data_IF_831299113150
#
_entry.id   IF_831299113150
#
_cell.length_a   1.000
_cell.length_b   1.000
_cell.length_c   1.000
_cell.angle_alpha   90.00
_cell.angle_beta   90.00
_cell.angle_gamma   90.00
#
_symmetry.space_group_name_H-M   'P 1'
#
loop_
_entity.id
_entity.type
_entity.pdbx_description
1 polymer ?
#
# COMPACT_ATOMS: atom_id res chain seq x y z
N UNK A 1 -7.00 -14.17 -18.29
CA UNK A 1 -5.29 -14.06 -17.33
C UNK A 1 -5.43 -12.42 -17.01
N UNK A 2 -5.66 -12.11 -16.00
CA UNK A 2 -5.71 -11.22 -15.42
C UNK A 2 -4.29 -9.99 -15.52
N UNK A 3 -4.47 -9.33 -16.48
CA UNK A 3 -3.28 -8.55 -16.50
C UNK A 3 -3.45 -7.84 -15.11
N UNK A 4 -2.13 -8.03 -14.23
CA UNK A 4 -1.96 -7.46 -13.09
C UNK A 4 -1.38 -5.74 -13.45
N UNK A 5 -1.98 -5.29 -13.74
CA UNK A 5 -2.18 -3.73 -14.17
C UNK A 5 -1.29 -2.60 -12.61
N UNK A 6 0.20 -2.42 -13.30
CA UNK A 6 0.75 -2.17 -11.72
C UNK A 6 -0.06 -0.71 -11.65
N UNK A 7 -0.53 -0.30 -10.77
CA UNK A 7 -0.86 0.85 -9.89
C UNK A 7 0.12 1.83 -9.52
N UNK A 8 -0.02 2.83 -9.80
CA UNK A 8 0.67 4.19 -9.29
C UNK A 8 1.26 3.80 -7.32
N UNK A 9 0.10 3.12 -6.78
CA UNK A 9 0.45 3.55 -5.45
C UNK A 9 1.30 2.01 -5.24
N UNK A 10 1.36 0.87 -5.80
CA UNK A 10 2.21 -0.04 -5.83
C UNK A 10 3.95 0.39 -6.59
N UNK A 11 3.79 1.31 -7.37
CA UNK A 11 5.25 1.70 -7.53
C UNK A 11 5.39 2.76 -6.77
N UNK A 12 4.74 3.36 -6.30
CA UNK A 12 5.41 4.47 -5.02
C UNK A 12 5.75 3.59 -4.05
N UNK A 13 5.08 2.34 -3.52
CA UNK A 13 5.59 1.98 -2.23
C UNK A 13 7.10 1.11 -3.02
N UNK A 14 6.79 0.27 -4.27
CA UNK A 14 8.12 -0.64 -4.46
C UNK A 14 9.72 0.54 -4.36
N UNK A 15 9.12 1.96 -5.09
CA UNK A 15 10.28 2.67 -4.87
C UNK A 15 10.43 3.02 -3.56
N UNK A 16 9.75 3.32 -2.69
CA UNK A 16 10.12 3.39 -1.17
C UNK A 16 10.54 1.92 -0.48
N UNK A 17 10.58 0.91 -1.08
CA UNK A 17 10.99 -0.54 -0.44
C UNK A 17 12.19 -0.31 -1.79
N UNK A 18 12.82 0.09 -2.61
CA UNK A 18 14.06 0.08 -3.07
C UNK A 18 15.20 0.82 -2.35
N UNK A 19 14.29 2.32 -1.76
CA UNK A 19 15.26 2.96 -1.43
C UNK A 19 15.72 2.29 0.53
N UNK A 20 14.55 1.72 0.78
CA UNK A 20 14.86 0.64 2.01
C UNK A 20 15.64 -0.64 1.61
N UNK A 21 15.85 -0.72 0.83
CA UNK A 21 16.95 -1.61 0.41
C UNK A 21 18.25 -1.24 -0.06
N UNK A 22 18.38 -0.34 -0.41
CA UNK A 22 19.51 0.70 -0.87
C UNK A 22 20.28 0.86 0.37
N UNK A 23 19.30 1.63 1.78
CA UNK A 23 20.16 2.29 2.55
C UNK A 23 20.58 1.01 3.93
N UNK A 24 20.22 -0.34 3.37
CA UNK A 24 19.88 -1.27 4.65
C UNK A 24 21.66 -2.14 3.98
N UNK A 25 21.55 -1.85 2.51
CA UNK A 25 22.65 -2.83 2.57
C UNK A 25 23.85 -1.97 1.44
N UNK A 26 23.75 -0.89 1.19
CA UNK A 26 24.49 -0.43 -0.05
C UNK A 26 26.61 -0.27 0.54
N UNK A 27 26.34 -0.17 2.25
CA UNK A 27 27.68 -0.60 2.79
C UNK A 27 27.82 -2.17 3.24
N UNK A 28 27.23 -2.93 2.65
CA UNK A 28 27.46 -4.55 2.79
C UNK A 28 27.49 -5.09 2.03
N UNK A 29 27.16 -5.25 0.42
CA UNK A 29 26.92 -5.95 -0.63
C UNK A 29 27.46 -5.13 -1.63
N UNK A 30 27.72 -5.91 -2.52
CA UNK A 30 28.31 -5.31 -3.23
C UNK A 30 27.20 -4.60 -4.41
N UNK A 31 27.49 -4.00 -5.44
CA UNK A 31 26.80 -2.83 -6.21
C UNK A 31 26.01 -3.56 -7.35
N UNK A 32 26.71 -5.09 -7.59
CA UNK A 32 26.14 -5.93 -8.72
C UNK A 32 24.98 -6.78 -7.60
N UNK A 33 25.20 -7.28 -6.51
CA UNK A 33 23.93 -7.95 -5.31
C UNK A 33 22.98 -6.72 -5.21
N UNK A 34 23.29 -5.32 -4.88
CA UNK A 34 22.46 -4.80 -4.54
C UNK A 34 21.58 -4.48 -5.87
N UNK A 35 21.76 -4.16 -7.10
CA UNK A 35 21.24 -4.03 -8.36
C UNK A 35 19.94 -5.12 -8.14
N UNK A 36 20.45 -6.18 -8.20
CA UNK A 36 19.32 -7.80 -8.04
C UNK A 36 18.85 -7.54 -7.37
N UNK A 37 19.13 -7.49 -5.96
CA UNK A 37 18.14 -6.72 -4.48
C UNK A 37 16.74 -5.73 -4.55
N UNK A 38 17.25 -4.81 -5.84
CA UNK A 38 16.24 -3.79 -5.94
C UNK A 38 15.13 -4.41 -7.18
N UNK A 39 15.71 -5.66 -8.11
CA UNK A 39 15.25 -6.05 -9.61
C UNK A 39 14.10 -7.11 -8.99
N UNK A 40 12.54 -6.35 -8.25
CA UNK A 40 11.29 -7.70 -8.37
C UNK A 40 9.99 -6.52 -8.70
N UNK A 41 9.43 -7.29 -9.04
CA UNK A 41 7.79 -6.70 -9.31
C UNK A 41 6.80 -7.11 -8.03
N UNK A 42 5.91 -5.59 -8.33
CA UNK A 42 5.45 -5.55 -7.08
C UNK A 42 3.61 -5.38 -7.32
N UNK A 43 3.02 -5.88 -6.84
CA UNK A 43 1.36 -5.69 -6.99
C UNK A 43 0.55 -5.88 -6.00
N UNK A 44 0.06 -4.86 -5.80
CA UNK A 44 -1.59 -5.10 -5.05
C UNK A 44 -2.48 -5.85 -5.64
N UNK A 45 -3.50 -6.95 -5.03
CA UNK A 45 -4.61 -7.59 -4.83
C UNK A 45 -5.64 -7.42 -4.09
N UNK A 46 -6.88 -7.47 -5.09
CA UNK A 46 -8.08 -7.10 -4.39
C UNK A 46 -8.45 -8.18 -3.78
N UNK A 47 -8.04 -8.97 -2.63
CA UNK A 47 -8.51 -9.98 -1.92
C UNK A 47 -8.52 -10.27 -0.44
N UNK A 48 -9.02 -10.78 0.33
CA UNK A 48 -8.75 -10.36 1.72
C UNK A 48 -9.19 -12.05 1.96
N UNK A 49 -8.13 -12.27 3.18
CA UNK A 49 -7.96 -14.06 3.69
C UNK A 49 -6.92 -13.98 4.68
N UNK A 50 -6.85 -15.70 4.10
CA UNK A 50 -5.53 -15.61 5.47
C UNK A 50 -4.44 -15.11 5.47
N UNK A 51 -3.77 -14.89 3.86
CA UNK A 51 -2.32 -14.59 3.46
C UNK A 51 -2.47 -13.47 3.18
N UNK A 52 -1.82 -12.27 4.08
CA UNK A 52 -1.53 -10.72 4.07
C UNK A 52 -0.16 -10.67 2.57
N UNK A 53 0.15 -11.47 2.21
CA UNK A 53 1.52 -11.02 1.30
C UNK A 53 1.77 -12.32 0.90
N UNK A 54 3.24 -12.41 -0.35
CA UNK A 54 3.39 -13.73 -0.77
C UNK A 54 4.79 -13.37 -1.89
N UNK A 55 5.92 -13.88 -1.69
CA UNK A 55 6.62 -13.93 -2.67
C UNK A 55 6.86 -15.04 -3.37
N UNK A 56 7.15 -14.70 -4.90
CA UNK A 56 7.43 -15.66 -5.62
C UNK A 56 8.79 -15.74 -6.13
N UNK A 57 9.71 -16.54 -5.81
CA UNK A 57 10.81 -16.44 -6.54
C UNK A 57 11.12 -16.51 -7.84
N UNK A 58 10.58 -17.42 -8.07
CA UNK A 58 10.86 -17.92 -9.96
C UNK A 58 11.00 -16.87 -10.61
N UNK A 59 9.88 -16.13 -10.27
CA UNK A 59 9.60 -14.67 -11.60
C UNK A 59 9.94 -13.05 -10.72
N UNK A 60 10.55 -13.43 -9.54
CA UNK A 60 10.85 -12.17 -8.31
C UNK A 60 9.86 -11.10 -7.91
N UNK A 61 8.66 -11.71 -7.86
CA UNK A 61 7.18 -11.56 -7.84
C UNK A 61 6.56 -11.18 -6.36
N UNK A 62 6.31 -9.96 -5.71
CA UNK A 62 6.03 -9.21 -4.56
C UNK A 62 4.07 -9.50 -4.71
N UNK A 63 3.58 -9.84 -4.29
CA UNK A 63 1.77 -9.51 -4.38
C UNK A 63 1.42 -9.65 -2.86
N UNK A 64 0.72 -8.15 -2.41
CA UNK A 64 -0.46 -8.08 -1.37
C UNK A 64 -1.22 -7.58 -1.38
N UNK A 65 -2.14 -8.14 -0.38
CA UNK A 65 -3.32 -8.43 0.00
C UNK A 65 -3.88 -8.01 1.28
N UNK A 66 -5.06 -8.12 1.60
CA UNK A 66 -5.80 -7.66 3.20
C UNK A 66 -5.62 -6.07 3.46
N UNK A 67 -6.50 -5.38 2.25
CA UNK A 67 -6.03 -3.94 2.69
C UNK A 67 -6.84 -2.93 3.65
N UNK A 68 -8.09 -3.46 4.08
CA UNK A 68 -9.02 -3.58 5.22
C UNK A 68 -8.87 -3.62 6.60
N UNK A 69 -6.94 -3.81 6.87
CA UNK A 69 -5.92 -3.23 7.91
C UNK A 69 -5.80 -1.98 8.16
N UNK A 70 -4.71 -1.54 9.11
CA UNK A 70 -4.22 -0.49 9.27
C UNK A 70 -2.95 -0.25 8.31
N UNK A 71 -2.60 1.03 7.76
CA UNK A 71 -1.92 1.17 6.55
C UNK A 71 -0.18 0.64 7.02
N UNK A 72 0.29 0.51 8.65
CA UNK A 72 1.29 0.14 8.92
C UNK A 72 1.28 -1.17 9.17
N UNK A 73 -0.03 -2.27 9.28
CA UNK A 73 0.24 -3.41 8.96
C UNK A 73 0.71 -3.84 7.58
N UNK A 74 0.02 -3.40 6.81
CA UNK A 74 0.06 -3.77 5.15
C UNK A 74 1.50 -3.22 5.27
N UNK A 75 2.16 -1.77 5.08
CA UNK A 75 4.06 -1.78 5.22
C UNK A 75 4.69 -2.59 5.59
N UNK A 76 4.17 -3.11 7.10
CA UNK A 76 4.93 -3.99 7.37
C UNK A 76 5.14 -5.45 6.77
N UNK A 77 3.82 -5.64 6.29
CA UNK A 77 3.89 -7.17 5.25
C UNK A 77 4.53 -6.87 4.16
N UNK A 78 4.51 -5.33 3.84
CA UNK A 78 5.46 -5.58 1.83
C UNK A 78 7.18 -5.30 2.54
N UNK A 79 7.26 -5.09 3.61
CA UNK A 79 8.67 -5.09 4.35
C UNK A 79 8.95 -6.54 4.18
N UNK A 80 8.47 -7.49 5.13
CA UNK A 80 7.81 -9.04 5.03
C UNK A 80 7.94 -9.58 4.22
N UNK A 81 7.60 -9.26 2.56
CA UNK A 81 7.64 -10.21 1.68
C UNK A 81 9.17 -9.47 0.62
N UNK A 82 9.07 -8.50 0.94
CA UNK A 82 10.76 -7.67 0.51
C UNK A 82 11.50 -8.78 1.16
N UNK A 83 11.78 -8.68 2.51
CA UNK A 83 13.30 -9.66 3.06
C UNK A 83 13.43 -10.73 2.26
N UNK A 84 11.81 -11.30 2.04
CA UNK A 84 12.24 -13.10 1.71
C UNK A 84 12.67 -12.66 0.09
N UNK A 85 12.62 -11.48 -0.62
CA UNK A 85 13.35 -11.09 -1.87
C UNK A 85 14.74 -11.20 -1.83
N UNK A 86 14.94 -10.63 -0.53
CA UNK A 86 16.38 -9.48 -0.57
C UNK A 86 17.22 -10.81 -0.10
N UNK A 87 16.35 -11.78 1.22
CA UNK A 87 17.08 -12.65 1.45
C UNK A 87 17.51 -13.99 0.70
N UNK A 88 16.60 -14.31 -0.63
CA UNK A 88 16.64 -15.15 -1.93
C UNK A 88 17.85 -14.70 -2.37
N UNK A 89 17.90 -13.29 -2.71
CA UNK A 89 18.82 -12.55 -3.35
C UNK A 89 20.04 -12.98 -2.66
N UNK A 90 20.28 -13.41 -1.55
CA UNK A 90 21.50 -13.29 -0.50
C UNK A 90 22.14 -15.12 -0.76
N UNK A 91 21.00 -15.57 -0.70
CA UNK A 91 21.19 -17.31 0.15
C UNK A 91 20.91 -18.18 -1.66
N UNK A 92 20.08 -18.02 -2.19
CA UNK A 92 19.01 -18.37 -3.24
C UNK A 92 18.11 -19.44 -2.44
N UNK A 93 17.84 -19.29 -1.54
CA UNK A 93 16.66 -19.48 -0.62
C UNK A 93 16.67 -18.79 0.42
N UNK A 94 14.51 -19.02 0.86
CA UNK A 94 14.15 -17.99 1.62
C UNK A 94 13.04 -18.77 2.47
N UNK A 95 13.32 -18.70 4.41
CA UNK A 95 12.65 -19.57 4.36
C UNK A 95 12.37 -18.97 6.14
N UNK A 96 11.24 -18.76 7.24
CA UNK A 96 11.39 -18.17 8.64
C UNK A 96 12.46 -18.96 9.18
N UNK A 97 13.65 -18.74 9.05
CA UNK A 97 15.03 -18.70 9.98
C UNK A 97 15.20 -17.66 10.54
N UNK A 98 16.52 -17.77 11.64
CA UNK A 98 16.96 -16.64 12.33
C UNK A 98 17.56 -15.57 11.00
N UNK A 99 17.99 -15.92 10.01
CA UNK A 99 18.56 -15.34 8.54
C UNK A 99 17.59 -14.89 8.27
N UNK A 100 16.88 -15.09 7.79
CA UNK A 100 15.48 -14.49 7.20
C UNK A 100 15.14 -13.60 8.20
N UNK A 101 15.19 -13.55 9.50
CA UNK A 101 14.81 -12.42 10.34
C UNK A 101 16.09 -11.48 10.81
N UNK A 102 16.82 -11.46 10.38
CA UNK A 102 18.40 -10.91 10.46
C UNK A 102 18.01 -9.38 9.34
N UNK A 103 17.76 -10.13 8.07
CA UNK A 103 17.39 -9.47 6.92
C UNK A 103 16.74 -8.76 6.97
N UNK A 104 15.09 -9.38 7.71
CA UNK A 104 14.02 -8.17 7.80
C UNK A 104 14.06 -7.59 9.50
N UNK A 105 14.71 -7.74 10.20
CA UNK A 105 15.26 -6.68 11.36
C UNK A 105 16.03 -5.61 10.33
N UNK A 106 17.10 -5.52 9.71
CA UNK A 106 17.98 -4.65 8.71
C UNK A 106 16.65 -3.82 7.96
N UNK A 107 16.11 -4.50 7.33
CA UNK A 107 15.12 -3.26 6.52
C UNK A 107 14.06 -2.46 7.38
N UNK A 108 13.58 -3.30 8.67
CA UNK A 108 12.60 -2.91 9.51
C UNK A 108 13.34 -1.21 10.27
N UNK A 109 14.66 -1.59 10.81
CA UNK A 109 15.01 -0.63 11.36
C UNK A 109 15.43 0.62 10.27
N UNK A 110 16.41 0.45 9.42
CA UNK A 110 16.23 1.63 8.36
C UNK A 110 14.62 2.09 7.66
N UNK A 111 13.94 1.07 7.96
CA UNK A 111 12.62 1.55 7.66
C UNK A 111 11.37 3.19 8.56
N UNK A 112 12.20 2.39 10.02
CA UNK A 112 11.83 3.39 11.10
C UNK A 112 12.59 4.15 11.22
N UNK A 113 14.43 4.09 10.81
CA UNK A 113 14.85 5.08 11.16
C UNK A 113 14.29 6.59 9.66
N UNK A 114 13.82 5.90 8.67
CA UNK A 114 13.37 6.92 7.29
C UNK A 114 12.09 7.64 7.65
N UNK A 115 11.20 6.79 9.38
CA UNK A 115 10.02 7.65 9.19
C UNK A 115 9.02 6.84 8.59
N UNK A 116 8.64 5.78 7.78
CA UNK A 116 8.37 4.93 7.09
C UNK A 116 6.92 4.30 8.67
N UNK A 117 7.90 3.69 8.81
CA UNK A 117 7.28 2.98 10.50
C UNK A 117 7.14 3.77 11.55
N UNK A 118 6.47 3.94 13.12
CA UNK A 118 6.92 3.65 14.22
C UNK A 118 7.23 2.32 14.84
N UNK A 119 8.22 2.56 15.78
CA UNK A 119 7.84 1.24 16.89
C UNK A 119 6.76 0.94 17.81
N UNK A 120 6.19 2.06 17.82
CA UNK A 120 4.80 1.85 18.29
C UNK A 120 3.46 1.21 17.21
N UNK A 121 3.41 1.43 15.99
CA UNK A 121 2.90 0.54 14.68
C UNK A 121 3.74 -0.51 14.63
N UNK A 122 4.71 -0.91 15.00
CA UNK A 122 5.16 -2.34 14.71
C UNK A 122 4.84 -3.31 16.04
N UNK A 123 4.55 -2.56 17.09
CA UNK A 123 4.14 -3.48 18.63
C UNK A 123 2.32 -3.75 18.28
N UNK A 124 2.09 -2.96 17.90
CA UNK A 124 0.31 -2.85 17.69
C UNK A 124 0.00 -4.04 16.44
N UNK A 125 1.51 -4.80 15.92
CA UNK A 125 0.78 -5.63 14.91
C UNK A 125 0.25 -7.10 15.42
N UNK A 126 -0.79 -7.51 15.83
CA UNK A 126 -1.10 -9.10 16.17
C UNK A 126 -2.13 -9.80 15.16
N UNK A 127 -1.72 -9.53 13.97
CA UNK A 127 -2.65 -10.34 13.33
C UNK A 127 -1.44 -11.20 12.54
N UNK A 128 -0.09 -11.26 12.95
CA UNK A 128 0.80 -12.17 12.39
C UNK A 128 1.89 -12.24 13.95
N UNK A 129 2.70 -13.99 13.89
CA UNK A 129 3.42 -14.12 14.75
C UNK A 129 4.89 -13.29 14.50
N UNK A 130 4.70 -12.51 14.05
CA UNK A 130 5.78 -11.29 13.27
C UNK A 130 6.52 -10.93 14.55
N UNK A 131 5.83 -9.98 15.31
CA UNK A 131 6.91 -9.52 16.24
C UNK A 131 7.14 -10.20 17.57
N UNK A 132 6.37 -11.45 17.90
CA UNK A 132 7.42 -12.35 18.87
C UNK A 132 8.29 -12.84 18.46
N UNK A 133 8.44 -13.09 16.72
CA UNK A 133 9.57 -14.02 16.30
C UNK A 133 10.85 -13.06 16.11
N UNK A 134 10.63 -11.64 16.07
CA UNK A 134 11.22 -10.68 15.74
C UNK A 134 11.81 -10.37 17.31
N UNK A 135 11.21 -10.02 18.21
CA UNK A 135 11.71 -9.89 19.90
C UNK A 135 12.87 -11.34 19.98
N UNK A 136 12.25 -11.94 19.91
CA UNK A 136 12.95 -13.53 19.76
C UNK A 136 14.54 -13.37 19.65
N UNK A 137 14.67 -12.92 18.60
CA UNK A 137 15.61 -12.84 17.58
C UNK A 137 16.83 -11.72 17.97
N UNK A 138 15.73 -10.32 17.78
CA UNK A 138 16.90 -9.17 18.36
C UNK A 138 16.12 -8.20 19.38
N UNK A 139 15.45 -8.68 20.65
CA UNK A 139 15.44 -8.37 21.47
C UNK A 139 13.94 -7.18 20.89
N UNK A 140 13.41 -6.93 22.92
CA UNK A 140 12.34 -6.03 22.32
C UNK A 140 12.39 -4.99 21.46
N UNK A 141 11.36 -4.61 20.72
CA UNK A 141 11.38 -3.48 19.58
C UNK A 141 11.36 -2.70 20.50
N UNK A 142 10.89 -2.24 21.81
CA UNK A 142 11.37 -0.83 22.16
C UNK A 142 12.44 -0.34 22.57
N UNK A 143 13.38 -1.50 22.61
CA UNK A 143 14.89 -1.01 22.77
C UNK A 143 15.81 -0.90 21.58
N UNK A 144 15.05 -1.24 20.58
CA UNK A 144 16.17 -1.16 19.10
C UNK A 144 17.10 -0.16 19.02
N UNK A 145 18.29 0.48 18.53
CA UNK A 145 18.81 1.38 18.33
C UNK A 145 18.05 1.88 16.61
N UNK A 146 17.96 3.00 16.59
CA UNK A 146 17.35 3.30 15.30
C UNK A 146 17.99 4.75 15.16
N UNK A 147 18.54 4.60 13.92
CA UNK A 147 19.71 6.22 13.88
C UNK A 147 18.58 6.73 12.65
N UNK A 148 18.05 8.11 13.16
CA UNK A 148 17.25 8.72 12.39
C UNK A 148 17.71 8.97 10.72
N UNK A 149 16.86 8.94 9.56
CA UNK A 149 18.20 9.16 8.12
C UNK A 149 16.58 10.30 7.57
N UNK A 150 17.65 11.57 7.52
CA UNK A 150 17.68 13.27 7.30
C UNK A 150 17.31 13.20 5.98
N UNK A 151 17.92 12.49 4.91
CA UNK A 151 18.61 12.58 3.56
C UNK A 151 17.46 12.86 2.15
N UNK A 152 15.99 12.46 2.97
CA UNK A 152 15.11 12.52 1.77
C UNK A 152 13.99 13.33 2.61
N UNK A 153 14.37 13.79 3.24
CA UNK A 153 13.49 14.94 3.91
C UNK A 153 13.29 16.26 3.42
N UNK A 154 13.43 16.30 2.17
CA UNK A 154 13.72 17.11 1.03
C UNK A 154 12.58 17.85 -0.13
N UNK A 155 11.65 16.49 0.28
CA UNK A 155 10.71 16.25 -1.37
C UNK A 155 9.50 16.22 -0.01
N UNK A 156 8.57 16.66 -0.80
CA UNK A 156 6.97 16.14 -0.20
C UNK A 156 6.07 15.70 -1.08
N UNK A 157 5.39 15.25 -0.71
CA UNK A 157 4.22 14.45 -2.08
C UNK A 157 2.97 15.52 -1.79
N UNK A 158 2.13 16.22 -2.87
CA UNK A 158 1.29 17.22 -2.43
C UNK A 158 0.28 16.26 -3.34
N UNK A 159 -0.90 16.03 -2.56
CA UNK A 159 -1.96 15.03 -2.78
C UNK A 159 -3.23 15.88 -3.26
N UNK A 160 -4.01 16.04 -4.24
CA UNK A 160 -4.64 16.46 -4.35
C UNK A 160 -6.15 15.65 -4.88
N UNK A 161 -8.07 15.94 -4.35
CA UNK A 161 -8.84 15.00 -5.04
C UNK A 161 -9.42 16.03 -5.55
N UNK A 162 -9.10 15.86 -7.21
CA UNK A 162 -9.72 16.60 -8.01
C UNK A 162 -11.11 15.74 -8.55
N UNK A 163 -12.25 17.05 -8.96
CA UNK A 163 -13.30 15.99 -9.65
C UNK A 163 -12.91 15.83 -10.74
N UNK A 164 -13.73 15.65 -11.61
CA UNK A 164 -13.61 15.03 -12.95
C UNK A 164 -13.99 16.49 -13.79
N UNK A 165 -14.54 17.38 -13.24
CA UNK A 165 -14.30 18.44 -14.34
C UNK A 165 -13.18 19.35 -13.80
N UNK A 166 -12.63 19.43 -13.09
CA UNK A 166 -11.13 20.13 -12.81
C UNK A 166 -9.87 19.14 -13.06
N UNK A 167 -9.85 18.07 -13.61
CA UNK A 167 -8.67 16.91 -13.97
C UNK A 167 -7.93 17.57 -14.79
N UNK A 168 -8.10 17.91 -15.94
CA UNK A 168 -7.07 18.81 -16.50
C UNK A 168 -6.20 19.56 -16.20
N UNK A 169 -6.39 20.36 -14.93
CA UNK A 169 -5.57 21.02 -14.32
C UNK A 169 -4.29 20.72 -13.72
N UNK A 170 -4.64 19.56 -12.59
CA UNK A 170 -3.73 19.01 -12.35
C UNK A 170 -2.81 18.30 -13.28
N UNK A 171 -3.80 17.92 -14.11
CA UNK A 171 -2.78 16.88 -15.15
C UNK A 171 -2.00 17.83 -15.87
N UNK A 172 -2.25 19.11 -16.34
CA UNK A 172 -1.32 20.25 -17.00
C UNK A 172 -0.19 20.29 -16.33
N UNK A 173 -0.06 20.37 -14.48
CA UNK A 173 0.89 20.24 -13.68
C UNK A 173 1.15 19.23 -13.62
N UNK A 174 1.47 18.49 -14.16
CA UNK A 174 2.30 17.09 -14.01
C UNK A 174 1.89 16.04 -12.62
N UNK A 175 0.63 16.68 -12.36
CA UNK A 175 0.39 15.12 -11.39
C UNK A 175 0.12 14.31 -12.17
N UNK A 176 0.14 13.25 -11.41
CA UNK A 176 -0.32 11.49 -11.72
C UNK A 176 -1.35 10.92 -10.66
N UNK A 177 -2.24 10.37 -11.52
CA UNK A 177 -3.16 9.78 -11.27
C UNK A 177 -3.03 8.55 -10.44
N UNK A 178 -3.43 8.63 -9.28
CA UNK A 178 -3.54 7.39 -8.41
C UNK A 178 -4.77 6.92 -8.37
N UNK A 179 -4.90 5.52 -8.91
CA UNK A 179 -6.33 4.95 -9.30
C UNK A 179 -6.95 4.75 -8.11
N UNK A 180 -6.29 3.70 -6.92
CA UNK A 180 -6.14 3.08 -6.17
C UNK A 180 -6.62 4.00 -4.95
N UNK A 181 -6.29 5.31 -4.61
CA UNK A 181 -6.65 6.34 -3.80
C UNK A 181 -7.80 7.34 -4.50
N UNK A 182 -7.85 6.99 -5.56
CA UNK A 182 -9.00 7.52 -6.57
C UNK A 182 -8.57 9.22 -6.29
N UNK A 183 -7.02 10.05 -6.16
CA UNK A 183 -6.28 11.17 -5.66
C UNK A 183 -5.25 11.14 -6.69
N UNK A 184 -4.91 12.71 -6.74
CA UNK A 184 -3.92 13.05 -7.93
C UNK A 184 -2.58 13.31 -6.95
N UNK A 185 -1.08 13.30 -7.44
CA UNK A 185 -0.10 13.25 -6.91
C UNK A 185 1.06 14.13 -7.64
N UNK A 186 1.54 14.66 -7.18
CA UNK A 186 3.03 15.54 -7.33
C UNK A 186 4.06 15.54 -6.48
N UNK A 187 5.62 14.58 -6.83
CA UNK A 187 6.28 15.32 -5.86
C UNK A 187 7.07 16.85 -6.06
N UNK A 188 6.89 17.37 -5.26
CA UNK A 188 7.75 18.71 -5.01
C UNK A 188 8.68 19.16 -4.03
N UNK A 189 10.34 19.38 -4.30
CA UNK A 189 10.61 19.40 -2.91
C UNK A 189 10.26 20.71 -1.97
N UNK A 190 10.39 20.51 -0.88
CA UNK A 190 10.00 21.56 0.38
C UNK A 190 10.16 22.80 0.26
N UNK A 191 11.33 23.15 -0.40
CA UNK A 191 11.09 24.61 -0.05
C UNK A 191 9.89 25.04 -1.50
N UNK A 192 10.18 23.90 -1.98
CA UNK A 192 8.68 24.23 -3.31
C UNK A 192 7.55 24.21 -2.76
N UNK A 193 7.25 23.67 -1.67
CA UNK A 193 5.69 22.77 -1.43
C UNK A 193 4.68 24.06 -1.06
N UNK A 194 5.10 25.41 -0.47
CA UNK A 194 4.22 26.59 -0.58
C UNK A 194 3.77 27.12 -1.71
N UNK A 195 4.62 27.02 -2.86
CA UNK A 195 4.45 27.65 -3.83
C UNK A 195 2.93 26.64 -4.85
N UNK A 196 3.43 25.34 -4.38
CA UNK A 196 2.43 24.50 -4.87
C UNK A 196 1.29 25.05 -4.57
N UNK A 197 1.24 24.24 -2.94
CA UNK A 197 -0.34 24.62 -2.63
C UNK A 197 -1.36 26.06 -2.58
N UNK A 198 -0.04 27.15 -2.95
CA UNK A 198 -1.05 28.24 -2.98
C UNK A 198 -1.39 28.34 -4.58
N UNK A 199 -0.37 27.77 -5.73
CA UNK A 199 -1.28 26.95 -7.00
C UNK A 199 -2.35 26.24 -6.51
N UNK A 200 -2.58 25.43 -6.42
CA UNK A 200 -3.80 24.51 -5.67
C UNK A 200 -5.27 25.43 -5.43
N UNK A 201 -4.73 26.73 -4.42
CA UNK A 201 -5.59 27.28 -3.24
C UNK A 201 -6.39 28.10 -4.61
N UNK A 202 -6.34 28.19 -5.61
CA UNK A 202 -6.77 29.26 -6.80
C UNK A 202 -7.72 28.70 -6.87
N UNK A 203 -8.10 27.19 -6.75
CA UNK A 203 -9.06 26.10 -7.75
C UNK A 203 -9.53 25.03 -7.04
N UNK A 204 -9.00 24.86 -5.94
CA UNK A 204 -9.16 23.28 -5.04
C UNK A 204 -9.90 24.56 -3.65
N UNK A 205 -10.72 23.64 -2.65
CA UNK A 205 -10.67 23.97 -1.70
C UNK A 205 -9.88 23.27 -0.74
N UNK A 206 -9.64 23.91 0.55
CA UNK A 206 -8.55 23.50 1.39
C UNK A 206 -8.50 21.61 1.58
N UNK A 207 -9.79 21.39 1.76
CA UNK A 207 -10.08 19.85 2.62
C UNK A 207 -9.53 19.42 0.99
N UNK A 208 -9.69 19.38 -0.08
CA UNK A 208 -9.17 18.99 -1.30
C UNK A 208 -7.73 18.76 -1.85
N UNK A 209 -6.94 18.96 -0.89
CA UNK A 209 -5.73 18.82 -1.42
C UNK A 209 -4.74 18.85 0.02
N UNK A 210 -3.67 18.40 0.32
CA UNK A 210 -2.92 18.27 1.25
C UNK A 210 -1.08 18.26 1.01
N UNK A 211 -0.34 18.45 1.33
CA UNK A 211 1.26 18.18 1.60
C UNK A 211 1.36 16.91 2.74
N UNK A 212 1.76 16.33 2.10
CA UNK A 212 1.94 15.10 3.21
C UNK A 212 3.45 14.53 3.03
N UNK A 213 4.28 13.98 4.19
CA UNK A 213 5.86 13.64 4.02
C UNK A 213 5.98 12.62 3.13
N UNK A 214 7.09 12.24 2.46
CA UNK A 214 6.93 11.18 1.58
C UNK A 214 6.90 9.56 2.23
N UNK A 215 7.34 9.92 3.19
CA UNK A 215 6.93 8.59 4.22
C UNK A 215 5.96 8.34 4.51
N UNK A 216 5.04 9.31 4.75
CA UNK A 216 3.29 9.54 5.46
C UNK A 216 2.81 7.75 4.43
N UNK A 217 3.13 6.81 4.99
CA UNK A 217 2.58 5.48 4.11
C UNK A 217 0.73 5.63 4.99
N UNK A 218 0.19 6.50 4.92
CA UNK A 218 -1.74 6.76 5.22
C UNK A 218 -1.86 6.74 4.12
N UNK A 219 -1.73 5.48 3.16
CA UNK A 219 -2.45 5.35 1.89
C UNK A 219 -4.04 4.54 2.50
N UNK A 220 -5.07 5.20 1.79
CA UNK A 220 -6.41 4.41 2.07
C UNK A 220 -6.82 3.80 0.64
N UNK A 221 -6.90 2.47 0.61
CA UNK A 221 -7.37 2.18 -0.48
C UNK A 221 -8.79 1.86 -0.92
N UNK A 222 -9.18 1.75 -1.95
CA UNK A 222 -10.43 2.40 -2.09
C UNK A 222 -11.24 0.71 -3.23
N UNK A 223 -12.19 0.12 -2.45
CA UNK A 223 -12.55 -1.30 -3.49
C UNK A 223 -14.02 -0.79 -3.66
N UNK A 224 -13.57 -1.41 -5.30
CA UNK A 224 -14.95 -1.79 -6.11
C UNK A 224 -15.94 -2.63 -5.79
N UNK A 225 -16.32 -3.13 -4.67
CA UNK A 225 -17.31 -4.08 -4.41
C UNK A 225 -18.32 -4.40 -5.47
N UNK A 226 -18.71 -5.63 -6.50
CA UNK A 226 -19.37 -6.27 -6.95
C UNK A 226 -20.13 -7.01 -6.94
N UNK A 227 -21.68 -7.15 -7.13
CA UNK A 227 -22.39 -8.03 -6.65
C UNK A 227 -22.66 -8.63 -7.29
N UNK A 228 -22.71 -10.12 -7.84
CA UNK A 228 -24.04 -10.77 -8.62
C UNK A 228 -24.91 -10.94 -8.23
N UNK A 229 -25.83 -11.45 -8.40
CA UNK A 229 -27.51 -12.18 -8.52
C UNK A 229 -28.25 -11.33 -7.19
N UNK A 230 -27.98 -9.88 -7.31
CA UNK A 230 -28.45 -9.39 -6.52
C UNK A 230 -30.14 -8.49 -6.81
N UNK A 231 -31.06 -8.99 -7.93
CA UNK A 231 -32.33 -9.05 -8.07
C UNK A 231 -33.24 -9.40 -7.17
N UNK A 232 -32.94 -10.24 -6.47
CA UNK A 232 -33.84 -10.44 -4.98
C UNK A 232 -33.84 -9.03 -4.10
N UNK A 233 -32.56 -9.17 -3.72
CA UNK A 233 -31.99 -8.11 -2.46
C UNK A 233 -31.83 -6.53 -3.29
N UNK A 234 -32.72 -6.25 -4.51
CA UNK A 234 -32.94 -4.93 -4.91
C UNK A 234 -32.81 -3.88 -3.92
N UNK A 235 -33.82 -4.01 -3.42
CA UNK A 235 -34.18 -2.60 -2.39
C UNK A 235 -33.58 -2.32 -1.46
N UNK A 236 -32.92 -3.43 -0.85
CA UNK A 236 -31.87 -3.42 0.31
C UNK A 236 -30.62 -3.00 -0.21
N UNK A 237 -30.25 -3.59 -1.23
CA UNK A 237 -28.95 -3.27 -1.99
C UNK A 237 -28.97 -1.70 -2.21
N UNK A 238 -29.87 -1.17 -2.53
CA UNK A 238 -30.42 0.35 -2.77
C UNK A 238 -30.35 1.21 -1.56
N UNK A 239 -30.54 0.92 -0.33
CA UNK A 239 -30.47 1.34 0.79
C UNK A 239 -29.08 1.00 1.34
N UNK A 240 -28.26 0.32 1.22
CA UNK A 240 -26.89 0.23 1.41
C UNK A 240 -25.93 1.00 0.34
N UNK A 241 -26.53 1.92 -0.77
CA UNK A 241 -25.98 2.41 -1.12
C UNK A 241 -25.02 1.71 -2.60
N UNK A 242 -25.78 0.62 -2.94
CA UNK A 242 -25.33 -0.12 -4.17
C UNK A 242 -26.21 0.90 -5.22
N UNK A 243 -25.40 0.32 -6.70
CA UNK A 243 -25.83 0.66 -7.74
C UNK A 243 -25.86 -0.22 -8.87
N UNK A 244 -27.07 0.06 -9.75
CA UNK A 244 -26.94 -0.94 -10.93
C UNK A 244 -25.89 -0.84 -11.72
N UNK A 245 -25.32 -1.54 -12.17
CA UNK A 245 -24.12 -1.58 -13.73
C UNK A 245 -22.92 -0.10 -13.42
N UNK A 246 -23.25 0.12 -12.43
CA UNK A 246 -22.47 1.04 -12.09
C UNK A 246 -20.78 0.59 -12.29
N UNK A 247 -20.10 2.01 -12.91
CA UNK A 247 -18.49 1.78 -12.95
C UNK A 247 -17.70 0.88 -13.29
N UNK A 248 -18.75 0.42 -15.10
CA UNK A 248 -18.20 -0.41 -15.63
C UNK A 248 -17.06 -1.55 -15.16
N UNK A 249 -18.11 -2.25 -14.58
CA UNK A 249 -17.77 -3.76 -13.63
C UNK A 249 -18.39 -4.76 -13.95
N UNK A 250 -18.91 -4.64 -15.10
CA UNK A 250 -19.86 -5.81 -15.96
C UNK A 250 -21.63 -5.81 -15.75
N UNK A 251 -22.20 -6.22 -17.15
CA UNK A 251 -23.53 -6.35 -16.94
C UNK A 251 -24.20 -7.68 -16.15
N UNK A 252 -25.59 -6.71 -15.26
CA UNK A 252 -25.87 -7.35 -14.71
C UNK A 252 -25.44 -7.51 -12.93
N UNK A 253 -24.97 -6.70 -12.51
CA UNK A 253 -23.84 -6.45 -11.17
C UNK A 253 -24.94 -5.45 -10.46
N UNK A 254 -24.64 -5.30 -9.41
CA UNK A 254 -25.15 -4.20 -8.22
C UNK A 254 -23.35 -3.72 -7.83
N UNK A 255 -23.07 -2.43 -7.70
CA UNK A 255 -21.87 -2.19 -7.42
C UNK A 255 -21.61 -0.89 -6.54
N UNK A 256 -20.53 -0.81 -5.79
CA UNK A 256 -20.51 0.15 -4.77
C UNK A 256 -18.73 0.99 -4.79
N UNK A 257 -18.30 1.61 -4.43
CA UNK A 257 -17.01 1.92 -3.50
C UNK A 257 -17.09 2.24 -2.46
N UNK A 258 -15.91 1.49 -2.26
CA UNK A 258 -16.16 1.96 0.00
C UNK A 258 -14.61 1.71 -0.25
N UNK A 259 -13.95 2.38 1.17
CA UNK A 259 -12.90 2.35 1.89
C UNK A 259 -12.63 0.69 2.29
N UNK A 260 -11.07 0.12 1.90
CA UNK A 260 -11.18 -0.95 2.31
C UNK A 260 -11.38 -1.48 4.19
N UNK A 261 -11.25 -0.67 4.87
CA UNK A 261 -11.18 -0.71 6.17
C UNK A 261 -12.73 -1.04 6.92
N UNK A 262 -13.49 -0.30 5.68
CA UNK A 262 -14.89 -0.20 6.07
C UNK A 262 -15.32 -1.65 5.18
N UNK A 263 -14.59 -2.67 4.48
CA UNK A 263 -15.10 -4.12 4.20
C UNK A 263 -15.41 -5.13 5.21
N UNK A 264 -15.14 -5.28 6.03
CA UNK A 264 -15.25 -6.18 7.04
C UNK A 264 -17.09 -5.59 7.71
N UNK A 265 -17.28 -4.57 7.98
CA UNK A 265 -18.59 -4.44 8.31
C UNK A 265 -19.96 -4.20 6.80
N UNK A 266 -19.78 -3.85 5.78
CA UNK A 266 -19.86 -4.32 4.75
C UNK A 266 -20.03 -5.72 4.72
N UNK A 267 -18.83 -6.19 4.24
CA UNK A 267 -19.21 -8.03 4.37
C UNK A 267 -19.82 -8.66 5.20
N UNK A 268 -19.88 -8.48 6.30
CA UNK A 268 -20.73 -9.00 7.44
C UNK A 268 -22.42 -8.88 6.87
N UNK A 269 -23.25 -7.58 6.18
CA UNK A 269 -24.31 -7.46 5.99
C UNK A 269 -24.84 -7.83 4.54
N UNK A 270 -23.89 -8.41 3.35
CA UNK A 270 -23.93 -8.83 2.36
C UNK A 270 -23.97 -10.23 2.66
N UNK A 271 -23.23 -10.70 4.01
CA UNK A 271 -23.27 -11.94 3.97
C UNK A 271 -24.47 -12.90 4.84
N UNK A 272 -25.43 -11.60 5.01
CA UNK A 272 -26.50 -11.85 5.52
C UNK A 272 -28.07 -12.18 4.23
N UNK A 273 -27.54 -11.42 3.48
CA UNK A 273 -28.07 -11.83 2.05
C UNK A 273 -28.05 -13.25 1.71
N UNK A 274 -28.78 -14.39 1.26
CA UNK A 274 -28.31 -15.32 0.60
C UNK A 274 -28.45 -15.39 -1.11
N UNK A 275 -27.52 -16.13 -1.43
CA UNK A 275 -27.48 -15.94 -2.94
C UNK A 275 -26.55 -15.25 -3.53
N UNK A 276 -26.10 -13.87 -3.18
CA UNK A 276 -25.22 -13.32 -3.58
C UNK A 276 -24.16 -13.47 -3.75
N UNK A 277 -23.49 -13.38 -5.04
CA UNK A 277 -21.85 -13.45 -5.16
C UNK A 277 -21.00 -11.90 -5.28
N UNK A 278 -20.07 -12.40 -4.25
CA UNK A 278 -19.55 -10.92 -4.19
C UNK A 278 -17.95 -11.20 -5.20
N UNK A 279 -17.77 -9.91 -5.04
CA UNK A 279 -15.92 -9.66 -5.53
C UNK A 279 -15.77 -8.55 -5.61
N UNK A 280 -14.45 -8.51 -4.67
CA UNK A 280 -13.77 -7.02 -4.62
C UNK A 280 -12.95 -6.81 -5.70
N UNK A 281 -12.72 -5.40 -6.24
CA UNK A 281 -12.04 -4.95 -7.31
C UNK A 281 -10.76 -3.91 -7.03
N UNK A 282 -10.12 -3.75 -7.76
CA UNK A 282 -8.92 -2.53 -7.71
C UNK A 282 -9.05 -1.95 -9.09
N UNK A 283 -9.57 -1.06 -9.07
CA UNK A 283 -9.85 -0.18 -10.60
C UNK A 283 -9.34 1.04 -10.11
#
# INVERSE_FOLDING_TARGET
MSTDQISYSSERIRKILQDVIQKAYETKESSETLTKMKRFWFYFQAKEGKINGYYQSDIFRIRIQNFSRPAGHVLVTCIHEVAHHVDFIIRNETKHDATFYQVFYNLLIVAIGMGLISKEQLSLIQDTNCVEKLEKNHGLIKYWTIYPDNSYQDCVWIKCRSSILKKERVKKANYQFCSFEKVWYKQVPKKQMQVELDYLARYYKKSEYCAESIYNVSFSVMYYVSLRNGRIHKEELKKLGYFYEAYDLGAFTWNKILLASQWPAEKEKLEKMKGLKVRILLK
#
